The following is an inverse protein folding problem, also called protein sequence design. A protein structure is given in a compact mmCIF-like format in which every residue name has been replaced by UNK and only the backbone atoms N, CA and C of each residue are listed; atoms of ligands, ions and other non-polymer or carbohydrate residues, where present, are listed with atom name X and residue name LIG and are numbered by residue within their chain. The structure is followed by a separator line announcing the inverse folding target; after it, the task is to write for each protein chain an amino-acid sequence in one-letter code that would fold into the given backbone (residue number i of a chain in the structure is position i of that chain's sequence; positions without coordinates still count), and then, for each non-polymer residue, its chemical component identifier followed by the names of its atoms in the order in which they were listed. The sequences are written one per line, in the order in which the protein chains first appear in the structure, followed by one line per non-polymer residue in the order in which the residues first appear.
data_IF_142883157748
#
_entry.id   IF_142883157748
#
_cell.length_a   1.000
_cell.length_b   1.000
_cell.length_c   1.000
_cell.angle_alpha   90.00
_cell.angle_beta   90.00
_cell.angle_gamma   90.00
#
_symmetry.space_group_name_H-M   'P 1'
#
loop_
_entity.id
_entity.type
_entity.pdbx_description
1 polymer ?
#
# COMPACT_ATOMS: atom_id res chain seq x y z
N UNK A 1 -33.70 18.87 5.64
CA UNK A 1 -33.49 17.63 4.70
C UNK A 1 -32.22 17.49 3.76
N UNK A 2 -31.01 17.82 3.30
CA UNK A 2 -29.92 17.43 2.18
C UNK A 2 -30.75 15.77 1.70
N UNK A 3 -31.05 15.96 0.70
CA UNK A 3 -31.69 14.07 0.24
C UNK A 3 -29.82 13.49 -0.03
N UNK A 4 -29.92 12.11 -0.11
CA UNK A 4 -28.47 11.31 -0.17
C UNK A 4 -28.37 11.79 -1.64
N UNK A 5 -29.05 11.66 -2.64
CA UNK A 5 -28.60 12.43 -4.00
C UNK A 5 -28.40 13.71 -4.25
N UNK A 6 -28.68 14.36 -3.06
CA UNK A 6 -28.14 15.59 -3.44
C UNK A 6 -26.65 15.79 -2.42
N UNK A 7 -26.07 14.89 -2.06
CA UNK A 7 -24.55 15.00 -1.79
C UNK A 7 -24.40 13.69 -2.70
N UNK A 8 -24.35 13.04 -3.81
CA UNK A 8 -24.16 12.20 -4.88
C UNK A 8 -24.11 13.73 -6.08
N UNK A 9 -24.56 14.55 -5.86
CA UNK A 9 -24.15 15.21 -6.93
C UNK A 9 -22.65 15.90 -6.34
N UNK A 10 -22.81 16.03 -5.16
CA UNK A 10 -21.26 16.47 -5.22
C UNK A 10 -19.81 15.49 -4.79
N UNK A 11 -19.99 14.45 -5.59
CA UNK A 11 -19.25 13.48 -5.27
C UNK A 11 -18.50 13.55 -6.48
N UNK A 12 -18.47 14.35 -7.47
CA UNK A 12 -17.75 14.87 -9.16
C UNK A 12 -16.93 16.18 -8.60
N UNK A 13 -17.00 16.39 -7.41
CA UNK A 13 -16.10 17.96 -7.37
C UNK A 13 -14.96 18.03 -5.94
N UNK A 14 -14.28 16.82 -6.44
CA UNK A 14 -12.88 16.96 -5.95
C UNK A 14 -12.51 17.14 -4.87
N UNK A 15 -13.03 17.70 -3.27
CA UNK A 15 -12.19 18.14 -2.67
C UNK A 15 -12.85 17.61 -1.08
N UNK A 16 -13.65 16.46 -0.82
CA UNK A 16 -14.08 15.71 0.39
C UNK A 16 -13.83 14.30 0.56
N UNK A 17 -13.02 13.93 -0.15
CA UNK A 17 -12.95 12.36 -0.04
C UNK A 17 -13.10 11.23 1.41
N UNK A 18 -12.57 12.12 2.44
CA UNK A 18 -12.31 10.69 3.35
C UNK A 18 -14.01 11.13 3.83
N UNK A 19 -14.45 12.34 4.53
CA UNK A 19 -15.86 12.56 4.88
C UNK A 19 -17.01 12.00 4.03
N UNK A 20 -16.67 12.12 2.64
CA UNK A 20 -17.60 11.25 1.55
C UNK A 20 -18.05 9.77 1.94
N UNK A 21 -16.90 9.00 2.59
CA UNK A 21 -16.66 7.64 3.07
C UNK A 21 -17.07 7.38 4.11
N UNK A 22 -17.05 8.25 5.19
CA UNK A 22 -17.83 8.84 6.27
C UNK A 22 -19.09 8.59 6.40
N UNK A 23 -19.73 9.15 5.65
CA UNK A 23 -21.89 9.48 5.16
C UNK A 23 -22.01 8.02 4.51
N UNK A 24 -20.64 7.36 4.26
CA UNK A 24 -21.27 6.19 2.96
C UNK A 24 -21.32 5.41 3.74
N UNK A 25 -20.44 4.90 4.97
CA UNK A 25 -20.39 4.35 6.28
C UNK A 25 -21.19 4.25 7.15
N UNK A 26 -22.19 5.76 7.44
CA UNK A 26 -23.03 6.35 8.38
C UNK A 26 -24.21 5.46 7.44
N UNK A 27 -24.48 5.67 6.23
CA UNK A 27 -25.71 4.74 5.63
C UNK A 27 -25.37 3.35 5.09
N UNK A 28 -24.34 2.32 5.68
CA UNK A 28 -24.07 1.19 5.72
C UNK A 28 -24.01 0.96 6.83
N UNK A 29 -24.01 1.52 7.38
CA UNK A 29 -24.41 1.06 9.34
C UNK A 29 -25.67 1.34 9.44
N UNK A 30 -26.07 2.21 8.97
CA UNK A 30 -27.96 2.17 9.46
C UNK A 30 -28.74 1.24 8.50
N UNK A 31 -28.36 0.92 7.00
CA UNK A 31 -29.28 -0.22 6.79
C UNK A 31 -29.04 -1.61 6.95
N UNK A 32 -27.31 -1.63 7.41
CA UNK A 32 -26.81 -2.85 8.03
C UNK A 32 -25.87 -3.19 8.83
N UNK A 33 -26.58 -2.54 9.66
CA UNK A 33 -25.62 -2.47 11.25
C UNK A 33 -24.47 -3.75 11.80
N UNK A 34 -24.67 -4.71 10.89
CA UNK A 34 -23.75 -6.08 11.76
C UNK A 34 -22.87 -6.12 10.74
N UNK A 35 -22.74 -5.35 10.11
CA UNK A 35 -21.80 -5.26 8.75
C UNK A 35 -20.42 -4.22 8.84
N UNK A 36 -20.97 -3.08 9.90
CA UNK A 36 -19.81 -2.04 10.70
C UNK A 36 -19.40 -2.95 11.94
N UNK A 37 -20.79 -3.40 12.57
CA UNK A 37 -20.56 -3.68 14.02
C UNK A 37 -19.76 -4.86 14.28
N UNK A 38 -19.70 -5.88 13.18
CA UNK A 38 -19.04 -6.99 13.27
C UNK A 38 -17.23 -6.61 13.21
N UNK A 39 -17.02 -5.23 12.26
CA UNK A 39 -15.81 -5.33 12.46
C UNK A 39 -15.57 -4.10 13.56
N UNK A 40 -16.34 -3.74 13.95
CA UNK A 40 -15.81 -3.17 15.74
C UNK A 40 -15.86 -4.11 16.16
N UNK A 41 -16.47 -5.71 16.67
CA UNK A 41 -16.12 -6.44 17.25
C UNK A 41 -14.77 -6.81 17.29
N UNK A 42 -14.48 -6.99 15.83
CA UNK A 42 -13.00 -7.73 15.43
C UNK A 42 -11.85 -7.18 15.89
N UNK A 43 -12.07 -5.19 15.89
CA UNK A 43 -10.93 -4.42 16.10
C UNK A 43 -10.61 -4.16 17.23
N UNK A 44 -11.74 -4.10 18.07
CA UNK A 44 -11.93 -3.79 19.64
C UNK A 44 -12.49 -4.95 20.70
N UNK A 45 -12.89 -6.04 20.41
CA UNK A 45 -13.64 -6.52 21.05
C UNK A 45 -14.83 -6.31 21.83
N UNK A 46 -15.59 -5.34 21.12
CA UNK A 46 -16.73 -5.22 21.87
C UNK A 46 -17.42 -6.13 21.60
N UNK A 47 -18.42 -6.61 22.65
CA UNK A 47 -18.96 -7.72 22.67
C UNK A 47 -20.41 -7.07 21.59
N UNK A 48 -21.36 -8.05 20.90
CA UNK A 48 -22.10 -8.16 19.96
C UNK A 48 -23.56 -8.03 20.52
N UNK A 49 -23.50 -8.11 21.66
CA UNK A 49 -24.73 -7.33 22.81
C UNK A 49 -24.83 -6.13 23.06
N UNK A 50 -23.67 -5.78 23.24
CA UNK A 50 -23.61 -3.96 23.20
C UNK A 50 -23.86 -3.69 22.40
N UNK A 51 -23.74 -3.88 20.64
CA UNK A 51 -23.77 -3.25 19.75
C UNK A 51 -25.55 -3.32 18.86
N UNK A 52 -26.55 -3.58 19.77
CA UNK A 52 -27.88 -4.31 19.09
C UNK A 52 -28.87 -3.49 18.58
N UNK A 53 -28.43 -1.69 19.36
CA UNK A 53 -28.93 -0.53 18.78
C UNK A 53 -28.01 0.63 18.39
N UNK A 54 -26.36 -0.23 17.83
CA UNK A 54 -25.74 1.02 17.37
C UNK A 54 -26.34 2.01 16.35
N UNK A 55 -25.93 3.24 16.70
CA UNK A 55 -26.17 4.22 16.03
C UNK A 55 -24.76 5.09 15.12
N UNK A 56 -25.12 5.29 13.80
CA UNK A 56 -23.63 5.61 13.15
C UNK A 56 -24.54 7.40 12.86
N UNK A 57 -23.05 7.97 12.83
CA UNK A 57 -23.30 9.48 12.48
C UNK A 57 -22.32 9.93 12.11
N UNK A 58 -21.97 10.76 11.05
CA UNK A 58 -20.85 11.27 10.14
C UNK A 58 -21.31 12.07 10.59
N UNK A 59 -19.75 12.97 10.76
CA UNK A 59 -19.18 14.28 10.92
C UNK A 59 -19.54 14.84 12.28
N UNK A 60 -19.86 13.62 13.12
CA UNK A 60 -20.08 14.25 14.82
C UNK A 60 -18.67 15.02 15.35
N UNK A 61 -19.65 15.91 15.94
CA UNK A 61 -18.91 17.62 16.55
C UNK A 61 -18.42 16.58 17.82
N UNK A 62 -16.79 16.51 18.48
CA UNK A 62 -16.59 16.48 19.72
C UNK A 62 -15.27 17.02 20.34
N UNK A 63 -14.96 17.49 21.37
CA UNK A 63 -14.44 18.33 22.08
C UNK A 63 -12.66 17.77 22.50
N UNK A 64 -11.70 18.18 21.40
CA UNK A 64 -10.78 17.62 21.66
C UNK A 64 -9.43 18.27 22.65
N UNK A 65 -8.52 18.03 22.56
CA UNK A 65 -7.51 18.74 23.60
C UNK A 65 -7.55 20.23 23.20
N UNK A 66 -7.46 20.88 21.47
CA UNK A 66 -7.50 21.67 21.17
C UNK A 66 -8.64 23.01 20.56
N UNK A 67 -9.92 21.89 21.09
CA UNK A 67 -11.14 22.61 20.87
C UNK A 67 -11.81 21.94 20.15
N UNK A 68 -13.36 21.91 19.49
CA UNK A 68 -14.21 21.46 18.86
C UNK A 68 -13.13 20.64 17.83
N UNK A 69 -13.62 19.34 17.43
CA UNK A 69 -13.29 18.77 16.22
C UNK A 69 -14.52 17.88 15.54
N UNK A 70 -14.26 17.48 14.50
CA UNK A 70 -15.47 16.98 13.71
C UNK A 70 -14.57 15.44 13.27
N UNK A 71 -15.33 14.62 13.46
CA UNK A 71 -14.70 12.69 13.16
C UNK A 71 -15.94 12.58 12.26
N UNK A 72 -15.18 11.81 11.21
CA UNK A 72 -15.73 11.41 10.21
C UNK A 72 -16.78 10.51 10.11
N UNK A 73 -16.55 9.16 11.10
CA UNK A 73 -17.82 8.96 11.83
C UNK A 73 -17.44 8.30 13.06
N UNK A 74 -18.73 8.57 13.83
CA UNK A 74 -19.14 8.07 14.85
C UNK A 74 -19.99 7.20 15.27
N UNK A 75 -19.65 6.10 16.26
CA UNK A 75 -20.46 4.98 16.53
C UNK A 75 -21.04 5.04 18.23
N UNK A 76 -21.99 5.19 18.06
CA UNK A 76 -22.74 5.05 19.60
C UNK A 76 -23.63 3.47 19.70
N UNK A 77 -23.07 2.91 20.58
CA UNK A 77 -24.09 1.70 21.19
C UNK A 77 -24.77 2.12 22.18
N UNK A 78 -25.45 0.80 22.62
CA UNK A 78 -27.15 0.53 23.44
C UNK A 78 -27.37 1.75 24.25
N UNK A 79 -28.41 2.89 23.74
CA UNK A 79 -28.52 4.01 24.48
C UNK A 79 -27.54 4.93 25.17
N UNK A 80 -26.60 4.76 24.50
CA UNK A 80 -25.37 6.32 25.40
C UNK A 80 -25.70 7.23 24.58
N UNK A 81 -25.97 8.47 24.96
CA UNK A 81 -25.83 9.43 24.53
C UNK A 81 -24.44 10.05 23.50
N UNK A 82 -23.48 9.50 24.44
CA UNK A 82 -21.91 9.78 23.29
C UNK A 82 -21.50 8.32 23.12
N UNK A 83 -20.30 9.32 21.87
CA UNK A 83 -20.13 7.44 21.01
C UNK A 83 -19.36 6.63 21.60
N UNK A 84 -19.05 5.92 21.41
CA UNK A 84 -18.43 4.80 21.89
C UNK A 84 -16.73 4.20 21.22
N UNK A 85 -16.66 4.44 19.73
CA UNK A 85 -16.45 4.17 18.93
C UNK A 85 -16.25 5.94 18.13
N UNK A 86 -15.26 6.36 17.97
CA UNK A 86 -14.79 7.58 16.76
C UNK A 86 -13.97 6.94 15.40
N UNK A 87 -14.53 7.40 14.40
CA UNK A 87 -13.13 6.71 13.35
C UNK A 87 -13.05 7.92 12.05
N UNK A 88 -11.85 8.30 11.92
CA UNK A 88 -11.15 8.91 11.27
C UNK A 88 -10.43 8.28 10.07
N UNK A 89 -11.29 8.54 8.95
CA UNK A 89 -10.41 8.59 7.57
C UNK A 89 -9.57 8.84 6.65
N UNK A 90 -8.46 8.22 6.45
CA UNK A 90 -7.05 8.95 5.16
C UNK A 90 -7.11 8.19 4.27
N UNK A 91 -7.93 8.48 3.20
CA UNK A 91 -8.25 7.98 1.98
C UNK A 91 -6.84 8.13 0.89
N UNK A 92 -6.80 9.70 0.23
CA UNK A 92 -5.83 10.13 -0.59
C UNK A 92 -5.26 10.81 -0.04
N UNK A 93 -5.62 11.80 1.40
CA UNK A 93 -5.25 12.82 2.04
C UNK A 93 -4.03 11.57 2.99
N UNK A 94 -2.85 12.03 2.90
CA UNK A 94 -1.01 11.70 3.52
C UNK A 94 -1.71 11.82 5.13
N UNK A 95 -1.82 11.00 6.17
CA UNK A 95 -1.79 11.27 7.38
C UNK A 95 -0.26 12.21 7.54
N UNK A 96 -0.18 13.73 7.44
CA UNK A 96 0.02 14.74 7.90
C UNK A 96 0.40 15.69 6.69
N UNK A 97 0.15 16.49 6.10
CA UNK A 97 0.61 17.69 5.72
C UNK A 97 0.03 17.60 3.75
N UNK A 98 -1.04 18.31 3.11
CA UNK A 98 -0.67 19.12 2.61
C UNK A 98 -1.40 20.84 2.46
N UNK A 99 -2.06 20.74 3.79
CA UNK A 99 -2.48 22.24 4.12
C UNK A 99 -1.68 22.47 5.31
N UNK A 100 -1.55 23.71 5.65
CA UNK A 100 -1.30 24.53 6.72
C UNK A 100 -1.85 24.08 8.23
N UNK A 101 -2.83 23.16 7.62
CA UNK A 101 -3.44 22.25 8.61
C UNK A 101 -3.62 21.26 9.43
N UNK A 102 -2.83 21.55 10.71
CA UNK A 102 -2.83 20.91 12.34
C UNK A 102 -2.23 19.50 12.17
N UNK A 103 -1.20 19.26 11.96
CA UNK A 103 -0.72 18.19 13.94
C UNK A 103 -1.88 17.83 14.49
N UNK A 104 -2.44 18.51 15.15
CA UNK A 104 -3.52 18.52 16.63
C UNK A 104 -4.33 17.41 16.26
N UNK A 105 -5.06 16.72 15.03
CA UNK A 105 -5.74 16.24 14.91
C UNK A 105 -5.86 14.42 15.81
N UNK A 106 -4.73 13.64 15.74
CA UNK A 106 -3.99 12.98 16.39
C UNK A 106 -4.54 13.11 17.70
N UNK A 107 -3.58 14.22 18.46
CA UNK A 107 -3.99 14.39 19.89
C UNK A 107 -5.07 14.85 20.64
N UNK A 108 -6.08 15.75 19.52
CA UNK A 108 -7.36 15.45 20.32
C UNK A 108 -8.15 14.54 20.12
N UNK A 109 -7.96 13.18 19.14
CA UNK A 109 -8.83 12.04 19.49
C UNK A 109 -7.97 11.10 20.59
N UNK A 110 -6.58 11.50 21.07
CA UNK A 110 -6.00 11.18 22.20
C UNK A 110 -6.76 11.53 23.44
N UNK A 111 -7.13 12.87 23.40
CA UNK A 111 -7.47 13.25 24.55
C UNK A 111 -8.72 12.99 24.60
N UNK A 112 -10.12 12.92 23.54
CA UNK A 112 -11.02 12.61 23.78
C UNK A 112 -11.25 10.94 24.48
N UNK A 113 -10.54 10.20 23.47
CA UNK A 113 -10.11 9.04 24.39
C UNK A 113 -9.77 8.60 25.72
N UNK A 114 -8.97 9.54 26.32
CA UNK A 114 -8.14 9.08 28.12
C UNK A 114 -9.24 10.10 28.61
N UNK A 115 -10.53 10.51 28.16
CA UNK A 115 -11.76 10.76 29.34
C UNK A 115 -12.46 9.92 29.94
N UNK A 116 -12.63 8.42 29.24
CA UNK A 116 -13.04 7.13 29.39
C UNK A 116 -12.56 6.52 29.08
N UNK A 117 -12.45 5.04 29.97
CA UNK A 117 -11.45 3.86 29.74
C UNK A 117 -12.71 3.03 28.21
N UNK A 118 -13.47 3.34 28.49
CA UNK A 118 -14.46 2.15 27.26
C UNK A 118 -15.07 3.28 26.19
N UNK A 119 -13.56 3.95 25.80
CA UNK A 119 -13.96 5.05 24.66
C UNK A 119 -12.82 4.38 23.62
N UNK A 120 -12.91 4.37 22.06
CA UNK A 120 -12.38 3.87 21.34
C UNK A 120 -11.71 4.42 20.28
N UNK A 121 -11.12 4.71 19.30
CA UNK A 121 -10.67 5.58 17.98
C UNK A 121 -9.64 4.65 17.32
N UNK A 122 -10.45 4.46 15.53
CA UNK A 122 -9.98 3.88 15.27
C UNK A 122 -9.80 4.64 13.64
N UNK A 123 -8.76 4.54 13.22
CA UNK A 123 -7.70 5.22 12.03
C UNK A 123 -7.98 4.23 10.64
N UNK A 124 -8.49 4.58 9.82
CA UNK A 124 -8.64 3.78 8.44
C UNK A 124 -7.76 4.76 7.89
N UNK A 125 -6.27 4.27 7.19
CA UNK A 125 -5.28 4.64 6.36
C UNK A 125 -4.88 3.02 5.17
N UNK A 126 -4.64 4.25 4.09
CA UNK A 126 -3.82 3.27 3.09
C UNK A 126 -2.26 2.89 3.71
N UNK A 127 -1.87 3.86 4.40
CA UNK A 127 -0.18 3.68 4.93
C UNK A 127 -0.18 3.30 6.34
N UNK A 128 0.28 2.00 6.49
CA UNK A 128 0.36 1.89 8.25
C UNK A 128 1.07 2.47 8.89
N UNK A 129 1.10 3.25 10.04
CA UNK A 129 1.96 3.70 11.08
C UNK A 129 1.08 3.38 12.86
N UNK A 130 2.12 3.39 13.99
CA UNK A 130 1.40 3.05 15.09
C UNK A 130 1.14 4.66 15.51
N UNK A 131 0.10 4.68 16.32
CA UNK A 131 -0.10 5.86 16.84
C UNK A 131 -0.80 5.13 18.44
N UNK A 132 0.06 5.92 19.45
CA UNK A 132 -0.66 5.47 20.67
C UNK A 132 -1.70 5.38 21.22
N UNK A 133 -2.50 4.29 21.80
CA UNK A 133 -3.90 4.51 21.95
C UNK A 133 -5.03 4.85 20.32
N UNK A 134 -4.89 4.70 19.26
CA UNK A 134 -5.42 4.86 18.19
C UNK A 134 -5.02 3.40 17.57
N UNK A 135 -6.20 2.43 17.23
CA UNK A 135 -6.08 1.18 16.21
C UNK A 135 -6.00 1.90 15.25
N UNK A 136 -5.46 1.20 14.12
CA UNK A 136 -5.15 1.73 12.75
C UNK A 136 -5.28 0.42 11.69
N UNK A 137 -6.23 0.45 10.99
CA UNK A 137 -6.34 -0.82 10.05
C UNK A 137 -6.48 -0.28 8.46
N UNK A 138 -6.00 -0.80 7.74
CA UNK A 138 -6.58 -0.62 6.31
C UNK A 138 -7.51 -0.48 5.52
N UNK A 139 -7.22 -0.05 4.96
CA UNK A 139 -8.84 0.24 3.93
C UNK A 139 -8.68 -1.32 2.96
N UNK A 140 -7.72 -1.91 3.21
CA UNK A 140 -8.26 -3.58 2.77
C UNK A 140 -8.52 -4.39 3.60
N UNK A 141 -7.93 -4.00 5.13
CA UNK A 141 -9.07 -5.08 6.68
C UNK A 141 -10.44 -4.49 6.17
N UNK A 142 -10.96 -3.46 6.43
CA UNK A 142 -12.08 -3.13 5.93
C UNK A 142 -12.82 -3.18 5.02
N UNK A 143 -12.76 -3.24 3.82
CA UNK A 143 -13.22 -3.90 2.73
C UNK A 143 -12.85 -5.42 2.29
N UNK A 144 -12.28 -6.86 2.94
CA UNK A 144 -11.83 -7.59 2.93
C UNK A 144 -13.45 -8.33 3.67
N UNK A 145 -13.17 -7.68 5.49
CA UNK A 145 -14.63 -7.56 6.18
C UNK A 145 -15.83 -7.63 4.76
N UNK A 146 -15.84 -6.34 4.76
CA UNK A 146 -17.53 -5.94 3.77
C UNK A 146 -17.74 -6.71 2.57
N UNK A 147 -16.95 -7.53 1.91
CA UNK A 147 -17.11 -8.06 1.04
C UNK A 147 -18.17 -9.67 1.38
N UNK A 148 -18.23 -9.82 2.95
CA UNK A 148 -18.93 -10.78 3.47
C UNK A 148 -20.82 -11.06 3.31
N UNK A 149 -21.06 -9.27 3.34
CA UNK A 149 -22.01 -8.52 3.04
C UNK A 149 -22.30 -8.07 1.66
N UNK A 150 -21.31 -7.91 0.57
CA UNK A 150 -21.57 -7.28 -0.64
C UNK A 150 -23.04 -7.95 -1.22
N UNK A 151 -23.07 -9.35 -0.98
CA UNK A 151 -24.17 -9.97 -1.47
C UNK A 151 -25.23 -9.68 -1.23
N UNK A 152 -25.34 -8.83 0.06
CA UNK A 152 -26.86 -8.63 0.69
C UNK A 152 -27.03 -7.12 0.64
N UNK A 153 -26.50 -6.41 -0.38
CA UNK A 153 -26.57 -4.94 -0.48
C UNK A 153 -25.61 -4.27 -0.94
N UNK A 154 -26.40 -3.72 -2.24
CA UNK A 154 -25.80 -2.82 -3.63
C UNK A 154 -24.67 -1.95 -3.31
N UNK A 155 -25.25 -1.26 -2.00
CA UNK A 155 -24.61 0.00 -1.36
C UNK A 155 -22.69 -0.72 -1.19
N UNK A 156 -23.09 -1.86 0.05
CA UNK A 156 -21.53 -2.43 0.24
C UNK A 156 -20.93 -2.47 -0.87
N UNK A 157 -21.25 -3.61 -2.12
CA UNK A 157 -20.96 -4.14 -3.14
C UNK A 157 -20.12 -2.67 -3.69
N UNK A 158 -20.36 -1.84 -3.80
CA UNK A 158 -20.61 -0.15 -4.54
C UNK A 158 -19.56 0.24 -3.75
N UNK A 159 -19.44 0.61 -2.92
CA UNK A 159 -18.27 0.81 -1.46
C UNK A 159 -17.21 0.11 -1.90
N UNK A 160 -17.12 -1.58 -1.97
CA UNK A 160 -15.68 -2.22 -1.91
C UNK A 160 -15.55 -1.93 -3.55
N UNK A 161 -16.24 -2.52 -4.45
CA UNK A 161 -15.88 -1.92 -5.96
C UNK A 161 -14.81 -0.58 -6.10
N UNK A 162 -15.47 0.39 -5.59
CA UNK A 162 -14.85 1.81 -5.46
C UNK A 162 -13.43 2.09 -4.96
N UNK A 163 -13.82 0.99 -3.68
CA UNK A 163 -11.93 1.12 -2.97
C UNK A 163 -11.36 0.28 -4.02
N UNK A 164 -11.85 -0.65 -4.63
CA UNK A 164 -10.81 -1.83 -5.43
C UNK A 164 -10.14 -0.48 -6.49
N UNK A 165 -10.83 0.11 -7.59
CA UNK A 165 -10.54 0.38 -8.54
C UNK A 165 -9.90 1.95 -8.47
N UNK A 166 -9.95 2.68 -7.09
CA UNK A 166 -8.90 3.58 -6.54
C UNK A 166 -8.03 3.01 -5.96
N UNK A 167 -7.67 1.73 -6.28
CA UNK A 167 -6.48 0.75 -5.17
C UNK A 167 -6.00 1.07 -4.06
N UNK A 168 -7.57 0.85 -3.08
CA UNK A 168 -7.09 0.98 -1.85
C UNK A 168 -7.23 -0.18 -0.92
N UNK A 169 -7.48 -1.49 -2.00
CA UNK A 169 -7.70 -2.85 -1.50
C UNK A 169 -6.73 -3.66 -2.89
N UNK A 170 -6.83 -4.89 -1.92
CA UNK A 170 -6.00 -5.54 -3.16
C UNK A 170 -6.88 -6.19 -4.21
N UNK A 171 -6.41 -6.38 -5.52
CA UNK A 171 -7.01 -6.63 -6.64
C UNK A 171 -7.05 -7.99 -6.95
N UNK A 172 -8.14 -8.78 -6.94
CA UNK A 172 -7.72 -10.23 -7.60
C UNK A 172 -7.48 -9.74 -9.13
N UNK A 173 -6.58 -10.94 -9.24
CA UNK A 173 -5.78 -11.08 -11.10
C UNK A 173 -6.38 -12.02 -11.84
N UNK A 174 -6.74 -11.51 -12.44
CA UNK A 174 -6.86 -12.41 -13.79
C UNK A 174 -5.67 -13.39 -14.31
N UNK A 175 -5.24 -14.25 -13.76
CA UNK A 175 -3.99 -15.01 -14.10
C UNK A 175 -3.46 -15.22 -15.28
N UNK A 176 -5.15 -16.08 -16.16
CA UNK A 176 -4.39 -16.23 -17.71
C UNK A 176 -4.44 -15.18 -18.70
N UNK A 177 -5.02 -13.79 -18.10
CA UNK A 177 -5.07 -12.47 -18.96
C UNK A 177 -3.83 -12.15 -18.47
N UNK A 178 -3.24 -11.74 -17.48
CA UNK A 178 -2.20 -11.35 -16.96
C UNK A 178 -0.89 -11.86 -17.95
N UNK A 179 -0.71 -13.44 -17.67
CA UNK A 179 0.18 -14.47 -18.42
C UNK A 179 0.14 -14.71 -20.29
N UNK A 180 -1.08 -14.01 -20.44
CA UNK A 180 -0.88 -13.69 -21.70
C UNK A 180 -0.25 -11.79 -22.51
N UNK A 181 -0.80 -11.40 -21.35
CA UNK A 181 0.32 -10.04 -21.69
C UNK A 181 1.42 -10.26 -21.42
N UNK A 182 2.29 -10.43 -20.29
CA UNK A 182 3.04 -10.27 -19.97
C UNK A 182 4.32 -10.57 -20.99
N UNK A 183 3.62 -12.26 -21.86
CA UNK A 183 4.17 -13.21 -23.16
C UNK A 183 4.17 -12.21 -23.90
N UNK A 184 3.23 -11.23 -24.62
CA UNK A 184 3.45 -10.45 -25.30
C UNK A 184 4.75 -9.33 -25.62
N UNK A 185 4.99 -9.22 -23.95
CA UNK A 185 6.38 -8.00 -24.35
C UNK A 185 7.46 -9.20 -24.74
N UNK A 186 7.25 -10.32 -23.82
CA UNK A 186 8.95 -11.48 -23.51
C UNK A 186 9.11 -12.21 -24.18
N UNK A 187 7.86 -12.69 -25.18
CA UNK A 187 7.74 -13.81 -25.80
C UNK A 187 7.48 -13.76 -27.59
N UNK A 188 8.46 -14.34 -27.92
CA UNK A 188 7.60 -14.33 -29.98
C UNK A 188 6.57 -14.53 -30.00
N UNK A 189 5.87 -13.33 -30.18
CA UNK A 189 4.24 -13.32 -30.36
C UNK A 189 3.22 -14.40 -31.35
N UNK A 190 3.34 -15.42 -30.20
CA UNK A 190 2.46 -16.50 -30.96
C UNK A 190 1.24 -16.43 -30.39
N UNK A 191 0.25 -16.64 -31.96
CA UNK A 191 -0.94 -16.72 -31.77
C UNK A 191 -2.04 -16.52 -30.56
N UNK A 192 -2.20 -16.06 -29.57
CA UNK A 192 -3.00 -16.00 -28.10
C UNK A 192 -2.67 -15.10 -27.44
N UNK A 193 -1.69 -14.15 -27.52
CA UNK A 193 -1.25 -13.53 -26.73
C UNK A 193 -1.72 -12.14 -26.88
N UNK A 194 -2.84 -11.85 -27.66
CA UNK A 194 -3.67 -10.54 -27.81
C UNK A 194 -4.96 -10.65 -26.64
N UNK A 195 -5.08 -10.36 -25.32
CA UNK A 195 -6.50 -9.95 -24.79
C UNK A 195 -6.40 -8.65 -24.54
N UNK A 196 -7.57 -8.29 -24.01
CA UNK A 196 -8.50 -7.20 -24.13
C UNK A 196 -8.19 -6.72 -22.80
N UNK A 197 -8.19 -7.26 -21.60
CA UNK A 197 -8.18 -7.62 -20.14
C UNK A 197 -6.63 -7.92 -19.77
N UNK A 198 -5.27 -7.71 -20.48
CA UNK A 198 -4.05 -7.85 -20.08
C UNK A 198 -3.69 -6.52 -19.62
N UNK A 199 -3.83 -5.49 -20.19
CA UNK A 199 -3.04 -4.57 -19.67
C UNK A 199 -3.92 -3.87 -18.16
N UNK A 200 -5.11 -3.78 -17.75
CA UNK A 200 -6.30 -4.23 -16.66
C UNK A 200 -5.39 -4.78 -15.82
N UNK A 201 -5.07 -5.90 -16.27
CA UNK A 201 -4.44 -6.80 -15.26
C UNK A 201 -3.11 -6.67 -14.90
N UNK A 202 -2.47 -6.01 -15.77
CA UNK A 202 -1.47 -5.71 -15.71
C UNK A 202 -1.24 -4.08 -14.54
N UNK A 203 -1.89 -3.33 -14.71
CA UNK A 203 -2.38 -2.44 -14.20
C UNK A 203 -2.67 -2.51 -12.44
N UNK A 204 -3.80 -3.47 -12.23
CA UNK A 204 -3.82 -4.03 -10.81
C UNK A 204 -2.86 -4.79 -9.91
N UNK A 205 -2.14 -5.42 -11.00
CA UNK A 205 -0.85 -5.90 -10.44
C UNK A 205 0.28 -4.49 -9.92
N UNK A 206 0.42 -3.49 -10.61
CA UNK A 206 1.01 -2.32 -9.85
C UNK A 206 0.43 -1.41 -8.83
N UNK A 207 -1.75 -1.03 -8.78
CA UNK A 207 -2.10 -1.04 -7.44
C UNK A 207 -1.72 -1.85 -6.42
N UNK A 208 -1.47 -3.42 -6.64
CA UNK A 208 -1.61 -4.29 -5.70
C UNK A 208 0.43 -4.29 -5.14
N UNK A 209 1.46 -3.54 -5.98
CA UNK A 209 2.52 -3.09 -5.63
C UNK A 209 2.70 -1.84 -4.69
N UNK A 210 1.68 -1.27 -5.15
CA UNK A 210 1.03 0.28 -4.23
C UNK A 210 0.55 0.37 -3.17
N UNK A 211 -0.15 -0.70 -2.59
CA UNK A 211 -0.57 -0.89 -1.58
C UNK A 211 0.40 -1.95 -0.83
N UNK A 212 1.49 -2.87 -1.26
CA UNK A 212 1.56 -3.47 -0.61
C UNK A 212 3.20 -1.79 0.02
N UNK A 213 3.95 -1.61 -1.12
CA UNK A 213 4.50 -0.78 -0.37
C UNK A 213 4.15 0.35 0.84
N UNK A 214 3.02 0.60 1.28
CA UNK A 214 1.76 1.36 2.00
C UNK A 214 2.87 0.87 3.32
N UNK A 215 2.83 -0.46 3.02
CA UNK A 215 3.14 -1.20 4.46
C UNK A 215 4.41 -0.74 5.24
N UNK A 216 5.49 -0.54 4.19
CA UNK A 216 6.81 -0.36 3.87
C UNK A 216 7.37 1.61 4.30
N UNK A 217 6.53 2.28 4.00
CA UNK A 217 6.60 3.57 3.71
C UNK A 217 6.70 4.35 4.91
N UNK A 218 6.00 4.28 5.92
CA UNK A 218 6.14 4.72 7.08
C UNK A 218 7.37 4.74 7.56
N UNK A 219 8.17 3.48 7.46
CA UNK A 219 9.84 3.16 7.90
C UNK A 219 10.78 3.81 7.09
N UNK A 220 10.60 4.28 5.70
CA UNK A 220 11.22 4.80 4.75
C UNK A 220 11.19 6.40 5.15
N UNK A 221 9.69 7.02 5.04
CA UNK A 221 9.64 8.02 5.65
C UNK A 221 10.79 8.66 7.01
N UNK A 222 10.09 7.82 8.06
CA UNK A 222 10.83 8.11 9.28
C UNK A 222 12.32 8.01 9.00
N UNK A 223 12.65 6.85 8.77
CA UNK A 223 13.92 6.88 8.75
C UNK A 223 15.03 7.98 8.00
N UNK A 224 14.29 7.91 6.30
CA UNK A 224 15.34 9.38 5.91
C UNK A 224 15.11 11.07 6.45
N UNK A 225 13.76 11.07 6.92
CA UNK A 225 13.66 12.26 8.06
C UNK A 225 14.51 12.39 8.98
N UNK A 226 14.19 11.23 10.11
CA UNK A 226 15.19 11.05 11.47
C UNK A 226 16.93 11.10 11.23
N UNK A 227 17.13 10.60 9.76
CA UNK A 227 18.54 11.02 9.41
C UNK A 227 19.01 12.17 9.00
N UNK A 228 17.76 12.74 8.52
CA UNK A 228 18.04 14.33 8.02
C UNK A 228 18.61 15.54 9.28
N UNK A 229 17.40 15.20 10.31
CA UNK A 229 17.75 16.13 11.64
C UNK A 229 19.02 15.62 12.07
N UNK A 230 19.46 14.50 12.58
CA UNK A 230 20.47 13.82 12.80
C UNK A 230 21.86 14.06 12.61
N UNK A 231 21.85 14.54 11.06
CA UNK A 231 23.12 15.28 10.18
C UNK A 231 23.01 16.70 9.63
N UNK A 232 21.92 17.23 9.33
CA UNK A 232 21.69 18.58 9.00
C UNK A 232 20.88 19.50 10.01
N UNK A 233 20.98 18.87 11.19
CA UNK A 233 19.34 19.83 12.27
C UNK A 233 18.15 19.61 12.39
N UNK A 234 17.72 20.55 13.46
CA UNK A 234 16.47 20.50 13.45
C UNK A 234 15.93 21.26 12.06
N UNK A 235 16.14 22.29 11.27
CA UNK A 235 15.89 22.29 10.47
C UNK A 235 15.55 22.25 9.21
N UNK A 236 15.98 20.73 9.17
CA UNK A 236 15.94 19.40 8.09
C UNK A 236 14.32 19.52 7.33
N UNK A 237 13.79 20.42 6.41
CA UNK A 237 12.14 20.24 5.94
C UNK A 237 12.38 19.25 4.80
N UNK A 238 13.67 18.51 4.17
CA UNK A 238 13.14 17.49 2.97
C UNK A 238 12.39 16.46 3.61
N UNK A 239 11.51 16.24 2.99
CA UNK A 239 10.95 15.19 2.70
C UNK A 239 10.99 13.85 2.30
N UNK A 240 11.08 12.63 2.95
CA UNK A 240 10.91 11.36 1.74
C UNK A 240 9.66 11.49 0.51
N UNK A 241 10.24 11.15 -0.84
CA UNK A 241 9.11 11.30 -1.49
C UNK A 241 8.28 9.95 -0.99
N UNK A 242 7.09 10.09 -1.88
CA UNK A 242 6.22 8.89 -1.79
C UNK A 242 7.05 7.97 -2.76
N UNK A 243 6.88 6.44 -2.78
CA UNK A 243 7.44 5.41 -3.63
C UNK A 243 7.34 5.75 -4.84
N UNK A 244 8.18 5.66 -5.78
CA UNK A 244 7.33 5.45 -7.01
C UNK A 244 7.37 3.88 -7.69
N UNK A 245 6.21 3.58 -8.39
CA UNK A 245 5.97 2.65 -9.05
C UNK A 245 6.14 2.02 -10.04
N UNK A 246 6.80 1.21 -10.19
CA UNK A 246 7.58 0.92 -12.27
C UNK A 246 7.50 -0.60 -11.66
N UNK A 247 7.83 -0.52 -13.48
CA UNK A 247 8.20 -2.19 -14.16
C UNK A 247 9.29 -1.77 -14.65
N UNK A 248 10.53 -3.25 -14.88
CA UNK A 248 11.48 -3.36 -15.93
C UNK A 248 11.06 -4.52 -16.39
N UNK A 249 11.62 -4.60 -18.19
CA UNK A 249 11.06 -6.01 -18.49
C UNK A 249 12.54 -6.38 -19.35
N UNK A 250 13.47 -7.76 -19.18
CA UNK A 250 14.64 -8.42 -19.03
C UNK A 250 14.20 -9.41 -20.27
N UNK A 251 14.42 -9.44 -21.19
CA UNK A 251 14.33 -10.24 -22.25
C UNK A 251 15.54 -11.73 -22.26
N UNK A 252 15.17 -12.58 -21.92
CA UNK A 252 15.92 -13.97 -22.61
C UNK A 252 16.07 -14.06 -24.24
N UNK A 253 16.92 -14.23 -25.01
CA UNK A 253 17.17 -14.19 -26.11
C UNK A 253 17.57 -15.89 -26.58
N UNK A 254 16.91 -16.41 -27.88
CA UNK A 254 17.54 -17.27 -28.35
C UNK A 254 18.58 -17.49 -29.07
N UNK A 255 19.91 -18.15 -29.30
CA UNK A 255 21.15 -17.91 -29.87
C UNK A 255 21.35 -17.68 -31.04
N UNK A 256 21.78 -16.37 -31.05
CA UNK A 256 21.59 -15.78 -32.50
C UNK A 256 23.31 -16.03 -33.06
N UNK A 257 23.26 -16.44 -34.21
CA UNK A 257 24.13 -16.67 -35.39
C UNK A 257 25.14 -15.32 -35.20
N UNK A 258 26.31 -15.61 -35.40
CA UNK A 258 27.27 -14.82 -35.28
C UNK A 258 27.16 -13.74 -36.34
N UNK A 259 27.33 -12.37 -36.53
CA UNK A 259 27.26 -11.41 -37.20
C UNK A 259 25.79 -11.05 -37.87
N UNK A 260 24.62 -11.64 -36.91
CA UNK A 260 23.07 -11.02 -37.33
C UNK A 260 23.01 -10.08 -36.11
N UNK A 261 22.33 -9.12 -36.47
CA UNK A 261 21.82 -8.40 -35.19
C UNK A 261 20.47 -8.56 -34.27
N UNK A 262 20.75 -8.16 -33.19
CA UNK A 262 19.39 -8.45 -32.46
C UNK A 262 18.44 -7.61 -32.52
N UNK A 263 18.93 -6.59 -32.99
CA UNK A 263 18.04 -5.05 -33.23
C UNK A 263 17.74 -5.38 -34.28
N UNK A 264 16.09 -4.69 -34.49
CA UNK A 264 15.36 -4.51 -36.28
C UNK A 264 15.88 -3.20 -36.66
N UNK A 265 15.71 -2.67 -37.69
CA UNK A 265 15.84 -1.58 -38.67
C UNK A 265 15.34 -0.17 -37.76
N UNK A 266 14.35 -0.79 -36.50
CA UNK A 266 13.69 0.93 -36.11
C UNK A 266 14.51 0.89 -34.57
N UNK A 267 15.59 0.28 -34.33
CA UNK A 267 16.53 -0.35 -32.97
C UNK A 267 15.66 -0.94 -31.97
N UNK A 268 14.70 -1.83 -31.88
CA UNK A 268 13.92 -2.45 -31.49
C UNK A 268 14.36 -4.08 -31.17
N UNK A 269 14.29 -4.63 -30.35
CA UNK A 269 14.53 -5.55 -30.11
C UNK A 269 13.61 -6.55 -30.81
N UNK A 270 14.45 -7.65 -31.93
CA UNK A 270 13.88 -8.21 -33.03
C UNK A 270 12.63 -9.66 -32.28
N UNK A 271 11.05 -9.29 -32.59
CA UNK A 271 11.00 -9.94 -32.02
C UNK A 271 10.80 -11.74 -32.03
N UNK A 272 11.36 -12.36 -33.32
CA UNK A 272 12.11 -13.63 -33.36
C UNK A 272 13.01 -14.46 -32.67
N UNK A 273 13.26 -13.13 -31.98
CA UNK A 273 14.68 -14.29 -31.25
C UNK A 273 14.13 -13.77 -29.41
N UNK A 274 12.94 -13.68 -28.99
CA UNK A 274 12.47 -13.65 -27.61
C UNK A 274 12.14 -14.95 -27.31
N UNK A 275 12.63 -15.74 -25.99
CA UNK A 275 12.69 -16.76 -26.04
C UNK A 275 11.73 -16.87 -24.16
N UNK A 276 11.10 -15.39 -23.81
CA UNK A 276 10.66 -14.98 -22.17
C UNK A 276 11.76 -14.17 -22.05
N UNK A 277 11.46 -14.05 -20.42
CA UNK A 277 12.51 -13.42 -19.73
C UNK A 277 12.22 -13.18 -18.11
N UNK A 278 12.18 -12.17 -17.89
CA UNK A 278 12.03 -11.46 -16.23
C UNK A 278 11.49 -10.48 -16.50
N UNK A 279 10.34 -10.08 -15.62
CA UNK A 279 9.83 -8.61 -15.73
C UNK A 279 9.28 -8.58 -14.23
N UNK A 280 9.94 -7.39 -13.73
CA UNK A 280 9.58 -6.90 -12.39
C UNK A 280 9.19 -5.59 -12.40
N UNK A 281 8.00 -6.16 -11.34
CA UNK A 281 7.01 -4.73 -10.79
C UNK A 281 7.15 -4.66 -9.32
N UNK A 282 7.56 -3.21 -9.17
CA UNK A 282 8.05 -3.07 -7.62
C UNK A 282 7.71 -1.37 -7.43
N UNK A 283 8.27 -1.05 -6.10
CA UNK A 283 7.96 -0.10 -5.37
C UNK A 283 9.30 0.35 -4.87
N UNK A 284 9.99 1.88 -5.24
CA UNK A 284 10.96 2.40 -5.51
C UNK A 284 11.16 3.45 -4.21
N UNK A 285 12.09 3.23 -3.16
CA UNK A 285 12.26 4.41 -2.04
C UNK A 285 13.63 5.27 -2.36
N UNK A 286 13.11 6.67 -2.86
CA UNK A 286 14.44 7.19 -2.60
C UNK A 286 14.99 7.48 -1.00
N UNK A 287 16.74 7.22 -1.48
CA UNK A 287 17.63 8.07 0.05
C UNK A 287 18.53 8.93 -0.67
N UNK A 288 18.37 9.81 -1.46
CA UNK A 288 19.06 10.57 -2.00
C UNK A 288 18.92 11.13 -3.64
N UNK A 289 19.72 11.57 -4.19
CA UNK A 289 19.45 12.44 -5.64
C UNK A 289 20.70 12.61 -5.81
N UNK A 290 20.61 12.83 -7.93
CA UNK A 290 21.55 13.49 -8.55
C UNK A 290 22.72 12.59 -8.05
N UNK A 291 23.90 12.85 -8.30
CA UNK A 291 25.44 11.87 -8.18
C UNK A 291 25.19 10.97 -7.32
N UNK A 292 24.94 11.52 -6.21
CA UNK A 292 25.10 10.42 -5.01
C UNK A 292 22.96 9.75 -5.03
N UNK A 293 22.60 9.37 -5.76
CA UNK A 293 21.35 8.68 -5.48
C UNK A 293 21.57 7.30 -5.21
N UNK A 294 20.87 6.98 -4.25
CA UNK A 294 20.23 5.57 -3.44
C UNK A 294 19.13 5.11 -3.58
N UNK A 295 18.66 4.21 -4.19
CA UNK A 295 17.11 3.95 -3.54
C UNK A 295 17.10 2.15 -3.46
N UNK A 296 15.86 2.07 -2.88
CA UNK A 296 15.47 0.54 -1.99
C UNK A 296 14.71 0.10 -3.27
N UNK A 297 14.38 -0.81 -4.07
CA UNK A 297 13.36 -1.35 -4.35
C UNK A 297 13.22 -2.65 -3.93
N UNK A 298 12.06 -3.41 -4.44
CA UNK A 298 11.30 -4.23 -3.87
C UNK A 298 10.03 -4.87 -4.71
N UNK A 299 9.74 -5.67 -4.71
CA UNK A 299 8.54 -6.31 -5.21
C UNK A 299 8.32 -8.15 -5.87
N UNK A 300 7.61 -7.73 -6.75
CA UNK A 300 7.64 -8.82 -7.49
C UNK A 300 8.39 -9.21 -8.76
N UNK A 301 9.08 -10.71 -9.38
CA UNK A 301 9.70 -10.53 -10.52
C UNK A 301 9.12 -11.96 -10.90
N UNK A 302 8.43 -12.06 -11.90
CA UNK A 302 7.75 -13.11 -12.57
C UNK A 302 9.08 -13.66 -14.00
N UNK A 303 9.62 -14.61 -13.79
CA UNK A 303 10.15 -15.23 -14.84
C UNK A 303 9.49 -16.12 -15.89
N UNK A 304 9.26 -15.71 -16.99
CA UNK A 304 8.00 -16.20 -17.65
C UNK A 304 8.73 -17.06 -19.21
N UNK A 305 8.26 -17.72 -18.95
CA UNK A 305 8.84 -18.81 -20.29
C UNK A 305 7.71 -18.99 -21.69
N UNK A 306 8.31 -19.55 -22.63
CA UNK A 306 7.21 -19.51 -23.93
C UNK A 306 6.52 -20.44 -23.59
N UNK A 307 6.40 -21.56 -22.79
CA UNK A 307 5.65 -22.91 -22.24
C UNK A 307 4.71 -22.43 -21.43
N UNK A 308 4.98 -21.61 -20.39
CA UNK A 308 3.82 -21.04 -19.60
C UNK A 308 2.12 -21.21 -19.38
N UNK A 309 1.30 -21.67 -18.93
CA UNK A 309 0.37 -21.34 -18.85
C UNK A 309 -1.00 -21.58 -17.57
N UNK A 310 -1.88 -21.69 -17.50
CA UNK A 310 -2.63 -21.73 -16.49
C UNK A 310 -2.54 -22.92 -15.55
N UNK A 311 -2.39 -23.87 -15.99
CA UNK A 311 -1.50 -24.89 -16.08
C UNK A 311 -0.31 -25.16 -14.68
N UNK A 312 0.91 -24.76 -15.55
CA UNK A 312 2.08 -24.24 -14.55
C UNK A 312 2.17 -23.14 -15.04
N UNK A 313 1.80 -22.05 -14.75
CA UNK A 313 1.90 -20.49 -14.75
C UNK A 313 3.85 -19.87 -14.34
N UNK A 314 4.00 -19.13 -14.87
CA UNK A 314 5.25 -18.28 -14.71
C UNK A 314 5.85 -18.44 -13.25
N UNK A 315 6.89 -18.73 -12.92
CA UNK A 315 7.84 -18.75 -11.67
C UNK A 315 7.84 -17.29 -11.08
N UNK A 316 7.00 -17.14 -9.89
CA UNK A 316 7.06 -15.69 -9.09
C UNK A 316 7.89 -15.86 -7.57
N UNK A 317 9.09 -14.59 -7.76
CA UNK A 317 9.57 -14.45 -7.15
C UNK A 317 9.14 -12.69 -6.24
N UNK A 318 9.31 -13.01 -4.67
CA UNK A 318 9.66 -11.79 -3.81
C UNK A 318 11.00 -11.48 -4.03
N UNK A 319 11.33 -9.75 -4.62
CA UNK A 319 12.50 -9.65 -4.51
C UNK A 319 12.50 -8.80 -3.86
N UNK A 320 14.14 -7.63 -3.24
CA UNK A 320 14.65 -6.77 -2.60
C UNK A 320 15.81 -5.93 -3.01
N UNK A 321 16.25 -5.24 -3.23
CA UNK A 321 17.57 -5.04 -3.83
C UNK A 321 18.14 -3.25 -3.04
N UNK A 322 19.48 -2.89 -3.13
CA UNK A 322 19.53 -1.02 -3.36
C UNK A 322 20.55 -1.20 -3.99
N UNK A 323 20.07 -0.34 -4.88
CA UNK A 323 20.74 0.34 -6.04
C UNK A 323 21.16 1.66 -5.80
N UNK A 324 22.72 2.48 -6.42
CA UNK A 324 22.99 3.72 -6.39
C UNK A 324 24.19 3.78 -7.24
N UNK A 325 24.80 4.65 -6.77
CA UNK A 325 25.82 5.40 -7.95
C UNK A 325 27.20 4.43 -7.10
N UNK A 326 27.34 4.49 -5.61
CA UNK A 326 28.02 3.80 -4.99
C UNK A 326 28.22 2.04 -5.00
N UNK A 327 27.23 2.06 -5.08
CA UNK A 327 26.90 0.52 -5.20
C UNK A 327 26.99 0.09 -6.36
N UNK A 328 27.31 0.61 -7.79
CA UNK A 328 27.46 0.25 -8.77
C UNK A 328 28.69 0.35 -9.46
N UNK A 329 29.61 1.32 -8.80
CA UNK A 329 30.96 1.46 -8.98
C UNK A 329 31.86 0.33 -8.26
N UNK A 330 31.24 -0.07 -6.91
CA UNK A 330 31.51 -1.18 -5.77
C UNK A 330 31.61 -2.32 -6.63
N UNK A 331 30.26 -2.74 -7.15
CA UNK A 331 29.95 -4.05 -7.92
C UNK A 331 29.78 -4.59 -6.54
N UNK A 332 28.71 -3.71 -5.82
CA UNK A 332 28.57 -4.99 -4.37
C UNK A 332 27.17 -5.22 -5.00
N UNK A 333 26.74 -6.54 -4.78
CA UNK A 333 25.25 -7.46 -4.78
C UNK A 333 24.56 -7.34 -3.52
N UNK A 334 23.62 -6.44 -3.28
CA UNK A 334 22.52 -5.87 -2.64
C UNK A 334 21.36 -7.09 -3.00
N UNK A 335 21.43 -7.33 -3.96
CA UNK A 335 19.86 -8.67 -4.34
C UNK A 335 19.73 -9.48 -3.51
N UNK A 336 18.23 -9.65 -2.81
CA UNK A 336 17.88 -10.52 -2.24
C UNK A 336 16.41 -11.08 -3.16
N UNK A 337 16.09 -12.33 -2.94
CA UNK A 337 15.28 -13.34 -3.52
C UNK A 337 14.44 -14.22 -2.79
N UNK A 338 12.79 -14.64 -2.75
CA UNK A 338 12.34 -15.54 -2.20
C UNK A 338 11.32 -16.14 -3.37
N UNK A 339 11.30 -17.38 -3.54
CA UNK A 339 10.51 -17.78 -4.94
C UNK A 339 9.13 -18.17 -3.81
N UNK A 340 8.01 -17.55 -4.49
CA UNK A 340 6.81 -17.65 -4.25
C UNK A 340 5.41 -18.06 -5.00
N UNK A 341 4.26 -18.79 -4.79
CA UNK A 341 3.29 -18.90 -5.34
C UNK A 341 2.37 -17.70 -6.61
N UNK A 342 2.59 -17.90 -7.61
CA UNK A 342 2.17 -17.04 -8.44
C UNK A 342 0.75 -16.25 -8.19
N UNK A 343 -0.10 -17.07 -7.53
CA UNK A 343 -1.30 -17.36 -7.36
C UNK A 343 -1.30 -16.06 -5.46
N UNK A 344 -0.28 -15.84 -4.71
CA UNK A 344 -0.60 -15.17 -3.87
C UNK A 344 0.03 -13.79 -4.66
N UNK A 345 0.42 -13.37 -5.64
CA UNK A 345 0.39 -12.21 -6.24
C UNK A 345 -0.78 -12.00 -7.20
N UNK A 346 -1.91 -12.56 -7.28
CA UNK A 346 -2.89 -12.93 -8.59
C UNK A 346 -4.12 -13.28 -8.26
N UNK A 347 -4.58 -14.00 -8.21
CA UNK A 347 -5.95 -14.51 -7.66
C UNK A 347 -6.00 -14.65 -6.48
N UNK A 348 -5.00 -15.23 -5.49
CA UNK A 348 -5.20 -15.28 -4.13
C UNK A 348 -4.86 -14.24 -3.19
N UNK A 349 -4.23 -12.71 -4.39
CA UNK A 349 -3.35 -11.54 -3.56
C UNK A 349 -3.51 -11.45 -2.64
N UNK A 350 -5.65 -10.81 -2.23
CA UNK A 350 -5.53 -10.82 -0.80
C UNK A 350 -5.30 -11.86 0.40
N UNK A 351 -5.34 -13.24 0.23
CA UNK A 351 -5.07 -14.12 1.11
C UNK A 351 -3.46 -14.41 0.96
N UNK A 352 -2.92 -14.28 -0.02
CA UNK A 352 -1.62 -14.19 0.45
C UNK A 352 -0.76 -12.79 0.94
N UNK A 353 -1.24 -11.90 1.26
CA UNK A 353 -0.61 -10.50 1.32
C UNK A 353 -0.09 -10.29 2.61
N UNK A 354 -0.69 -11.27 3.57
CA UNK A 354 -0.37 -10.92 4.85
C UNK A 354 1.27 -11.81 4.78
N UNK A 355 1.55 -12.98 3.85
CA UNK A 355 2.72 -13.83 3.70
C UNK A 355 3.50 -12.76 2.81
N UNK A 356 3.17 -11.93 1.87
CA UNK A 356 4.32 -11.71 0.61
C UNK A 356 4.79 -9.97 1.89
N UNK A 357 3.62 -9.47 2.49
CA UNK A 357 4.10 -8.48 3.21
C UNK A 357 5.55 -9.16 4.32
N UNK A 358 5.11 -10.03 4.86
CA UNK A 358 6.62 -10.91 5.35
C UNK A 358 7.71 -10.80 4.97
N UNK A 359 7.53 -11.73 3.93
CA UNK A 359 8.58 -11.64 3.53
C UNK A 359 9.57 -10.89 2.66
N UNK A 360 8.49 -9.73 2.39
CA UNK A 360 9.24 -8.75 1.62
C UNK A 360 9.86 -7.59 2.91
N UNK A 361 9.72 -7.58 4.00
CA UNK A 361 10.09 -7.36 5.09
C UNK A 361 11.23 -7.77 5.54
N UNK A 362 11.61 -9.49 5.26
CA UNK A 362 12.69 -10.27 5.31
C UNK A 362 14.06 -9.65 4.34
N UNK A 363 13.18 -9.57 3.07
CA UNK A 363 14.29 -9.39 2.04
C UNK A 363 14.76 -8.07 1.89
N UNK A 364 14.05 -6.90 2.19
CA UNK A 364 14.78 -5.83 2.85
C UNK A 364 15.31 -5.38 3.45
N UNK A 365 15.45 -5.96 4.22
CA UNK A 365 16.29 -6.04 5.59
C UNK A 365 17.55 -6.57 5.44
N UNK A 366 17.34 -7.96 4.75
CA UNK A 366 18.68 -8.59 3.98
C UNK A 366 19.54 -7.66 3.07
N UNK A 367 18.98 -6.71 1.81
CA UNK A 367 18.98 -5.97 1.13
C UNK A 367 20.54 -4.81 1.87
N UNK A 368 19.38 -4.00 2.80
CA UNK A 368 19.65 -2.87 3.58
C UNK A 368 21.46 -3.73 4.46
N UNK A 369 20.87 -4.67 4.92
CA UNK A 369 22.55 -5.67 5.58
C UNK A 369 23.10 -5.67 4.85
N UNK A 370 23.45 -6.72 3.78
CA UNK A 370 24.39 -6.88 2.89
C UNK A 370 25.24 -5.09 2.38
N UNK A 371 24.27 -4.04 2.34
CA UNK A 371 24.72 -2.74 1.91
C UNK A 371 25.45 -1.70 2.55
N UNK A 372 24.83 -2.19 4.62
CA UNK A 372 25.78 -1.71 5.13
C UNK A 372 26.92 -2.33 5.56
N UNK A 373 27.05 -3.61 5.46
CA UNK A 373 28.21 -4.61 5.72
C UNK A 373 29.50 -3.96 4.35
N UNK A 374 28.83 -3.71 3.24
CA UNK A 374 29.85 -3.55 2.19
C UNK A 374 30.74 -2.36 2.44
N UNK A 375 30.56 -1.62 3.57
CA UNK A 375 31.37 -0.33 4.00
C UNK A 375 31.35 0.62 2.88
N UNK A 376 30.67 0.74 1.90
CA UNK A 376 30.67 2.00 0.65
C UNK A 376 30.92 3.54 1.05
N UNK A 377 31.25 4.41 0.19
CA UNK A 377 31.31 5.74 0.95
C UNK A 377 30.35 6.15 0.59
N UNK A 378 28.88 5.66 1.52
CA UNK A 378 28.01 6.51 1.54
C UNK A 378 27.85 7.89 1.88
N UNK A 379 26.86 9.00 1.26
CA UNK A 379 26.74 9.92 2.36
C UNK A 379 26.16 9.95 3.60
N UNK A 380 26.49 10.37 4.42
CA UNK A 380 26.67 10.41 6.31
C UNK A 380 24.59 10.08 6.48
N UNK A 381 23.79 10.82 6.00
CA UNK A 381 22.44 10.82 5.79
C UNK A 381 21.90 9.48 5.37
N UNK A 382 22.66 9.35 4.18
CA UNK A 382 21.98 7.94 3.52
C UNK A 382 22.44 6.38 4.42
N UNK A 383 23.60 6.40 5.19
CA UNK A 383 24.63 5.53 6.07
C UNK A 383 23.19 5.82 7.13
N UNK A 384 22.96 6.53 7.91
CA UNK A 384 22.11 6.92 9.13
C UNK A 384 20.86 6.38 8.56
N UNK A 385 20.43 6.85 7.70
CA UNK A 385 18.96 6.23 7.18
C UNK A 385 18.76 4.47 7.00
N UNK A 386 19.69 4.26 6.29
CA UNK A 386 19.79 2.83 6.33
C UNK A 386 19.85 2.01 7.92
N UNK A 387 21.02 2.39 8.84
CA UNK A 387 20.75 2.06 9.94
C UNK A 387 19.70 2.18 10.89
N UNK A 388 18.38 3.07 10.58
CA UNK A 388 17.22 3.44 10.60
C UNK A 388 16.09 2.57 10.65
N UNK A 389 16.14 2.66 9.16
CA UNK A 389 15.30 1.81 8.83
C UNK A 389 15.80 0.29 8.62
N UNK A 390 16.70 -0.33 8.86
CA UNK A 390 16.98 -1.46 9.78
C UNK A 390 16.42 -1.68 11.10
N UNK A 391 17.01 -0.52 11.92
CA UNK A 391 16.24 -1.09 13.37
C UNK A 391 14.85 -0.79 13.27
N UNK A 392 14.17 -0.56 12.32
CA UNK A 392 12.65 0.15 12.54
C UNK A 392 11.83 -1.22 11.92
N UNK A 393 12.40 -1.82 10.57
CA UNK A 393 11.65 -2.93 10.04
C UNK A 393 11.97 -4.35 11.04
N UNK A 394 13.18 -4.20 11.57
CA UNK A 394 13.34 -5.21 12.37
C UNK A 394 12.83 -5.10 13.57
N UNK A 395 12.14 -4.26 14.25
CA UNK A 395 11.63 -4.45 15.47
C UNK A 395 10.12 -4.67 14.88
N UNK A 396 9.54 -5.38 14.11
CA UNK A 396 8.08 -5.40 13.77
C UNK A 396 7.43 -3.98 13.87
N UNK A 397 7.50 -3.28 14.50
CA UNK A 397 6.44 -2.59 15.07
C UNK A 397 6.45 -0.98 13.51
N UNK A 398 5.61 -0.87 13.39
CA UNK A 398 4.98 0.57 12.55
C UNK A 398 5.27 1.67 13.52
N UNK A 399 6.29 2.27 12.99
CA UNK A 399 6.84 3.95 13.33
C UNK A 399 5.89 4.95 13.42
N UNK A 400 5.83 5.54 15.10
CA UNK A 400 5.30 6.14 15.39
C UNK A 400 4.48 7.05 14.59
N UNK A 401 3.28 7.59 14.46
CA UNK A 401 3.08 8.55 13.65
C UNK A 401 2.71 10.06 14.53
N UNK A 402 4.37 10.57 14.42
CA UNK A 402 4.74 11.78 15.12
C UNK A 402 3.66 13.14 14.29
N UNK A 403 2.76 13.37 15.33
CA UNK A 403 2.15 14.91 14.70
C UNK A 403 3.75 15.66 14.42
N UNK A 404 4.60 16.12 14.08
CA UNK A 404 4.91 17.01 13.92
C UNK A 404 4.41 18.71 14.18
#
# INVERSE_FOLDING_TARGET
MKSFFGAIQHWFAGDLYGRHLGLILQEVGNRHPEALTSFITEVFGIPRSEQKSARFQAEYSFDGKRGTRRADLAIFLDGEEDPRVLVEIKYHDKPIQATESKPAQLADYRSWRSRTSNRHVLLISRELYSAEGIEIRRWNDLAHHLRSYAKRSDLIDMLVTYLEEEGNVMQDIASVALIKYIKRYLCNRKPGANNLEGPVEFSNLLKNVQLLSGVFHGHFKTAWKNAGIKTEGDSYDRRSKVASIDFDVWHRLKPVPEGRSVVDEFGGLRNELKDGGQLYAFARHSLGHSSNWLRVRYGVMFDVSPNDNESDPPRAYLFADVIGAAIERGQIKTWSEKKIHYKWVTNEAEKGSGKVEHHLNTLILDAVDKTLDARLPLLAQQKKALMLLRKSLGSGRQPLLTAA
#
